data_IF_955015311888
#
_entry.id   IF_955015311888
#
_cell.length_a   1.000
_cell.length_b   1.000
_cell.length_c   1.000
_cell.angle_alpha   90.00
_cell.angle_beta   90.00
_cell.angle_gamma   90.00
#
_symmetry.space_group_name_H-M   'P 1'
#
loop_
_entity.id
_entity.type
_entity.pdbx_description
1 polymer ?
#
# COMPACT_ATOMS: atom_id res chain seq x y z
N UNK A 1 -9.77 0.43 2.04
CA UNK A 1 -11.15 0.69 2.97
C UNK A 1 -11.70 1.99 2.29
N UNK A 2 -11.35 3.16 2.56
CA UNK A 2 -11.56 4.11 2.08
C UNK A 2 -11.56 4.54 0.86
N UNK A 3 -10.96 3.77 0.15
CA UNK A 3 -10.83 4.70 -1.79
C UNK A 3 -12.57 4.13 -2.35
N UNK A 4 -13.32 3.03 -2.12
CA UNK A 4 -14.28 3.08 -2.48
C UNK A 4 -15.32 4.48 -2.00
N UNK A 5 -15.04 4.71 -1.21
CA UNK A 5 -16.21 5.71 -0.47
C UNK A 5 -15.63 7.13 -1.17
N UNK A 6 -14.36 6.87 -1.45
CA UNK A 6 -13.85 8.22 -1.97
C UNK A 6 -14.06 8.43 -3.48
N UNK A 7 -14.39 7.52 -4.35
CA UNK A 7 -14.27 7.31 -5.49
C UNK A 7 -16.52 7.22 -5.63
N UNK A 8 -17.16 6.96 -5.09
CA UNK A 8 -18.35 7.37 -4.97
C UNK A 8 -17.87 8.92 -5.25
N UNK A 9 -17.94 9.56 -3.79
CA UNK A 9 -17.84 10.60 -3.58
C UNK A 9 -16.99 12.17 -5.27
N UNK A 10 -16.02 11.36 -4.96
CA UNK A 10 -15.31 11.87 -6.04
C UNK A 10 -15.90 11.78 -7.95
N UNK A 11 -15.97 10.71 -7.84
CA UNK A 11 -16.04 9.63 -9.33
C UNK A 11 -17.34 8.96 -9.25
N UNK A 12 -18.61 9.72 -9.08
CA UNK A 12 -20.10 8.84 -8.88
C UNK A 12 -20.00 8.20 -10.48
N UNK A 13 -19.31 8.08 -11.74
CA UNK A 13 -19.76 7.46 -12.78
C UNK A 13 -18.66 6.23 -13.05
N UNK A 14 -17.73 6.17 -11.81
CA UNK A 14 -16.68 5.24 -11.80
C UNK A 14 -16.92 3.64 -10.97
N UNK A 15 -17.03 2.78 -11.24
CA UNK A 15 -16.91 1.83 -11.03
C UNK A 15 -15.57 0.98 -10.75
N UNK A 16 -15.60 0.62 -9.24
CA UNK A 16 -14.22 -0.37 -9.18
C UNK A 16 -14.52 -1.63 -9.65
N UNK A 17 -13.97 -2.27 -10.55
CA UNK A 17 -13.93 -3.50 -10.54
C UNK A 17 -12.75 -4.13 -10.37
N UNK A 18 -12.99 -5.31 -9.61
CA UNK A 18 -11.64 -5.94 -9.03
C UNK A 18 -10.95 -6.65 -10.01
N UNK A 19 -11.58 -6.61 -11.43
CA UNK A 19 -11.33 -7.14 -12.27
C UNK A 19 -10.50 -6.94 -13.12
N UNK A 20 -10.17 -5.41 -13.52
CA UNK A 20 -9.69 -4.44 -14.09
C UNK A 20 -8.33 -4.23 -13.68
N UNK A 21 -7.18 -4.41 -14.91
CA UNK A 21 -5.68 -4.24 -14.59
C UNK A 21 -5.80 -2.45 -13.96
N UNK A 22 -4.98 -2.23 -12.52
CA UNK A 22 -4.74 -2.03 -11.77
C UNK A 22 -5.31 -1.75 -10.49
N UNK A 23 -6.20 -2.95 -10.42
CA UNK A 23 -7.11 -3.43 -9.28
C UNK A 23 -7.53 -2.07 -8.24
N UNK A 24 -8.11 -1.46 -6.89
CA UNK A 24 -8.50 -0.85 -6.38
C UNK A 24 -8.02 0.70 -6.27
N UNK A 25 -6.65 0.56 -6.56
CA UNK A 25 -5.87 1.60 -6.43
C UNK A 25 -5.40 2.61 -7.61
N UNK A 26 -6.31 2.07 -8.64
CA UNK A 26 -6.23 2.14 -9.86
C UNK A 26 -6.34 4.05 -10.20
N UNK A 27 -7.11 4.49 -9.17
CA UNK A 27 -7.28 6.58 -9.44
C UNK A 27 -6.39 6.67 -8.17
N UNK A 28 -5.24 6.09 -7.68
CA UNK A 28 -4.84 7.40 -6.47
C UNK A 28 -4.23 8.54 -7.07
N UNK A 29 -3.86 8.41 -8.79
CA UNK A 29 -2.86 9.56 -8.94
C UNK A 29 -4.14 10.41 -9.15
N UNK A 30 -5.03 10.32 -10.27
CA UNK A 30 -6.11 11.24 -10.08
C UNK A 30 -6.87 11.46 -8.91
N UNK A 31 -7.30 11.06 -7.41
CA UNK A 31 -7.21 11.56 -6.46
C UNK A 31 -6.82 12.52 -5.99
N UNK A 32 -5.52 12.55 -6.09
CA UNK A 32 -3.93 13.60 -6.10
C UNK A 32 -4.08 14.64 -6.42
N UNK A 33 -4.54 14.79 -7.72
CA UNK A 33 -4.80 15.73 -8.76
C UNK A 33 -6.05 16.80 -8.13
N UNK A 34 -6.95 15.71 -8.34
CA UNK A 34 -8.36 16.73 -7.30
C UNK A 34 -8.17 17.71 -6.28
N UNK A 35 -7.29 16.33 -5.39
CA UNK A 35 -7.13 17.35 -3.99
C UNK A 35 -6.18 18.40 -3.77
N UNK A 36 -5.13 18.40 -4.76
CA UNK A 36 -4.38 19.60 -4.86
C UNK A 36 -5.12 20.71 -5.44
N UNK A 37 -5.77 20.74 -6.57
CA UNK A 37 -6.63 21.34 -7.29
C UNK A 37 -7.93 22.09 -5.90
N UNK A 38 -8.33 20.92 -5.33
CA UNK A 38 -9.01 21.69 -4.20
C UNK A 38 -8.49 22.85 -3.59
N UNK A 39 -7.22 22.31 -2.61
CA UNK A 39 -6.15 23.02 -1.92
C UNK A 39 -5.92 24.29 -2.94
N UNK A 40 -6.39 25.13 -4.17
CA UNK A 40 -6.08 26.19 -5.04
C UNK A 40 -4.70 26.21 -4.88
N UNK A 41 -3.84 25.39 -5.58
CA UNK A 41 -2.37 24.87 -5.23
C UNK A 41 -2.29 24.44 -6.76
N UNK A 42 -1.58 25.16 -8.08
CA UNK A 42 -1.10 24.77 -9.79
C UNK A 42 0.38 24.06 -9.11
N UNK A 43 0.62 23.36 -8.34
CA UNK A 43 1.97 22.59 -8.40
C UNK A 43 2.60 21.86 -9.39
N UNK A 44 3.68 21.88 -9.66
CA UNK A 44 4.24 21.23 -10.65
C UNK A 44 4.29 19.33 -9.71
N UNK A 45 3.65 18.67 -9.88
CA UNK A 45 3.58 17.32 -8.87
C UNK A 45 4.28 16.09 -9.87
N UNK A 46 4.58 15.09 -9.15
CA UNK A 46 4.70 13.87 -9.65
C UNK A 46 3.87 13.04 -8.86
N UNK A 47 4.05 11.17 -9.28
CA UNK A 47 3.46 10.62 -8.61
C UNK A 47 3.84 9.57 -9.42
N UNK A 48 4.76 8.23 -8.26
CA UNK A 48 5.21 7.24 -8.55
C UNK A 48 4.99 6.16 -7.94
N UNK A 49 4.48 4.87 -8.23
CA UNK A 49 3.68 3.42 -7.77
C UNK A 49 5.02 2.89 -8.35
N UNK A 50 5.51 2.31 -7.24
CA UNK A 50 6.85 1.49 -7.11
C UNK A 50 6.42 0.10 -6.70
N UNK A 51 5.93 -0.84 -7.95
CA UNK A 51 5.29 -2.33 -7.31
C UNK A 51 6.09 -3.41 -8.00
N UNK A 52 7.32 -2.94 -8.50
CA UNK A 52 8.34 -3.76 -9.37
C UNK A 52 9.63 -3.27 -8.75
N UNK A 53 10.87 -4.16 -8.52
CA UNK A 53 12.06 -3.99 -8.08
C UNK A 53 12.62 -3.17 -9.41
N UNK A 54 12.58 -3.27 -10.23
CA UNK A 54 13.23 -2.17 -11.38
C UNK A 54 12.49 -0.85 -11.33
N UNK A 55 11.71 -0.72 -10.64
CA UNK A 55 10.87 0.87 -11.08
C UNK A 55 11.60 1.48 -9.73
N UNK A 56 12.27 1.35 -8.86
CA UNK A 56 13.28 1.91 -8.11
C UNK A 56 14.05 2.62 -8.34
N UNK A 57 14.84 1.39 -9.12
CA UNK A 57 15.93 2.25 -10.27
C UNK A 57 15.76 2.70 -11.50
N UNK A 58 14.41 2.74 -11.62
CA UNK A 58 14.41 3.53 -12.73
C UNK A 58 14.01 4.98 -12.56
N UNK A 59 13.31 5.19 -11.49
CA UNK A 59 13.32 6.29 -10.94
C UNK A 59 14.12 7.67 -10.34
N UNK A 60 15.69 6.66 -9.72
CA UNK A 60 16.77 6.84 -9.50
C UNK A 60 16.92 7.50 -11.14
N UNK A 61 17.28 7.01 -11.69
CA UNK A 61 17.83 7.31 -12.94
C UNK A 61 17.50 8.47 -13.71
N UNK A 62 16.16 8.79 -13.21
CA UNK A 62 15.35 10.28 -13.93
C UNK A 62 14.82 10.83 -12.25
N UNK A 63 15.99 11.02 -11.29
CA UNK A 63 15.38 11.72 -10.30
C UNK A 63 15.19 13.21 -10.59
N UNK A 64 15.91 14.18 -11.66
CA UNK A 64 15.96 15.42 -11.90
C UNK A 64 14.08 15.26 -12.37
N UNK A 65 13.03 14.45 -12.40
CA UNK A 65 11.87 14.74 -12.17
C UNK A 65 11.39 15.13 -11.09
N UNK A 66 11.96 14.77 -10.22
CA UNK A 66 11.44 14.96 -8.48
C UNK A 66 11.93 16.27 -8.19
N UNK A 67 13.84 16.24 -8.56
CA UNK A 67 13.74 17.63 -8.40
C UNK A 67 13.20 19.22 -8.48
N UNK A 68 12.77 18.98 -9.81
CA UNK A 68 12.26 19.91 -10.76
C UNK A 68 10.47 19.85 -10.20
N UNK A 69 10.04 19.07 -9.35
CA UNK A 69 8.52 19.21 -8.56
C UNK A 69 8.68 19.87 -7.73
N UNK A 70 7.68 20.54 -7.55
CA UNK A 70 6.93 21.17 -6.12
C UNK A 70 6.41 20.26 -5.23
N UNK A 71 6.29 19.03 -5.65
CA UNK A 71 5.62 17.97 -4.68
C UNK A 71 5.35 16.74 -5.60
N UNK A 72 5.81 15.68 -4.65
CA UNK A 72 5.86 14.19 -5.59
C UNK A 72 5.39 13.23 -4.43
N UNK A 73 4.82 12.56 -4.88
CA UNK A 73 4.33 11.03 -3.88
C UNK A 73 5.17 9.96 -4.88
N UNK A 74 5.41 9.26 -3.76
CA UNK A 74 5.44 8.02 -4.53
C UNK A 74 5.45 6.82 -3.14
N UNK A 75 5.04 5.50 -3.99
CA UNK A 75 3.65 4.65 -3.11
C UNK A 75 5.14 3.15 -3.52
N UNK A 76 5.56 3.04 -2.48
CA UNK A 76 6.48 2.15 -2.19
C UNK A 76 5.73 0.50 -2.15
N UNK A 77 5.69 -0.56 -2.14
CA UNK A 77 4.70 -1.30 -1.65
C UNK A 77 4.95 -2.56 -1.54
N UNK A 78 6.43 -2.15 -1.07
CA UNK A 78 7.39 -3.79 -0.53
C UNK A 78 6.88 -4.08 0.50
N UNK A 79 6.73 -3.25 1.54
CA UNK A 79 6.05 -3.42 2.82
C UNK A 79 4.95 -4.18 3.04
N UNK A 80 3.93 -3.84 2.09
CA UNK A 80 2.71 -4.64 1.91
C UNK A 80 2.74 -6.33 1.25
N UNK A 81 3.73 -6.57 0.03
CA UNK A 81 4.02 -7.50 -0.38
C UNK A 81 4.61 -8.36 0.64
N UNK A 82 5.58 -7.90 1.11
CA UNK A 82 5.88 -8.76 2.07
C UNK A 82 5.56 -9.16 3.26
N UNK A 83 4.56 -8.26 3.73
CA UNK A 83 3.30 -8.50 4.63
C UNK A 83 2.19 -10.08 3.96
N UNK A 84 1.90 -9.54 2.49
CA UNK A 84 1.43 -10.93 2.09
C UNK A 84 2.31 -12.43 2.26
N UNK A 85 3.34 -11.69 1.71
CA UNK A 85 4.72 -13.00 1.32
C UNK A 85 4.06 -14.00 2.37
N UNK A 86 4.33 -12.90 3.95
CA UNK A 86 4.66 -13.94 5.11
C UNK A 86 3.07 -14.93 5.04
N UNK A 87 2.34 -14.80 4.84
CA UNK A 87 0.94 -15.13 4.85
C UNK A 87 0.90 -16.71 3.31
N UNK A 88 1.58 -16.44 2.55
CA UNK A 88 1.02 -17.21 1.34
C UNK A 88 2.42 -18.17 1.12
N UNK A 89 3.17 -18.03 2.12
CA UNK A 89 5.05 -18.65 1.39
C UNK A 89 5.26 -18.61 3.18
N UNK A 90 6.03 -20.41 3.33
CA UNK A 90 6.57 -21.14 4.17
C UNK A 90 7.46 -20.40 4.71
N UNK A 91 8.51 -20.08 3.73
CA UNK A 91 9.87 -19.48 3.92
C UNK A 91 9.82 -18.37 4.48
N UNK A 92 8.92 -17.79 3.95
CA UNK A 92 8.95 -16.22 4.41
C UNK A 92 8.29 -16.01 5.52
N UNK A 93 7.85 -16.92 6.30
CA UNK A 93 6.89 -17.28 7.37
C UNK A 93 7.69 -17.61 8.56
N UNK A 94 9.03 -18.34 8.19
CA UNK A 94 9.61 -19.11 8.93
C UNK A 94 10.71 -18.17 9.55
N UNK A 95 11.24 -17.36 8.71
CA UNK A 95 12.06 -16.07 7.97
C UNK A 95 11.45 -14.75 9.10
N UNK A 96 10.25 -14.73 9.47
CA UNK A 96 9.23 -13.60 10.08
C UNK A 96 8.45 -14.19 10.82
N UNK A 97 9.42 -15.47 11.65
CA UNK A 97 8.10 -15.91 12.83
C UNK A 97 7.81 -15.19 13.84
N UNK A 98 8.56 -13.77 14.29
CA UNK A 98 8.00 -13.15 15.77
C UNK A 98 7.96 -11.98 14.95
N UNK A 99 8.09 -10.56 15.32
CA UNK A 99 8.01 -9.30 14.95
C UNK A 99 9.38 -8.46 15.08
N UNK A 100 10.60 -9.30 15.85
CA UNK A 100 12.02 -8.38 15.55
C UNK A 100 12.49 -9.21 14.61
N UNK A 101 11.94 -10.43 14.35
CA UNK A 101 12.78 -11.28 12.77
C UNK A 101 12.26 -10.49 11.59
N UNK A 102 10.72 -9.87 11.30
CA UNK A 102 10.38 -9.10 10.57
C UNK A 102 10.57 -8.03 10.19
N UNK A 103 10.68 -6.91 12.02
CA UNK A 103 11.47 -5.81 11.84
C UNK A 103 13.22 -6.05 11.18
N UNK A 104 14.01 -6.98 11.50
CA UNK A 104 15.57 -7.17 11.35
C UNK A 104 15.41 -7.55 9.40
N UNK A 105 14.43 -8.37 8.77
CA UNK A 105 14.15 -8.40 7.64
C UNK A 105 13.87 -7.04 6.62
N UNK A 106 12.91 -6.41 7.25
CA UNK A 106 12.64 -4.81 6.77
C UNK A 106 13.54 -4.25 6.63
N UNK A 107 14.48 -3.53 7.97
CA UNK A 107 15.66 -3.01 7.99
C UNK A 107 16.30 -3.08 7.23
N UNK A 108 16.91 -4.60 6.89
CA UNK A 108 18.29 -5.16 6.45
C UNK A 108 17.94 -5.02 4.82
N UNK A 109 16.57 -4.88 4.16
CA UNK A 109 15.96 -4.78 2.89
C UNK A 109 16.32 -2.85 2.86
N UNK A 110 15.76 -2.46 3.34
CA UNK A 110 15.67 -0.85 3.23
C UNK A 110 16.77 -0.37 3.21
N UNK A 111 17.88 -0.67 3.92
CA UNK A 111 19.25 -0.14 3.66
C UNK A 111 19.91 -0.61 2.88
N UNK A 112 19.31 -1.58 1.82
CA UNK A 112 20.27 -2.05 0.74
C UNK A 112 19.04 -1.51 -0.24
N UNK A 113 17.86 -1.14 -0.24
CA UNK A 113 16.80 -0.51 -1.27
C UNK A 113 17.59 0.22 -2.09
N UNK A 114 16.99 0.68 -3.04
CA UNK A 114 16.60 2.10 -3.76
C UNK A 114 16.11 3.36 -3.27
N UNK A 115 14.99 2.51 -2.38
CA UNK A 115 14.47 3.79 -1.36
C UNK A 115 15.27 4.43 -0.45
N UNK A 116 16.24 3.98 0.35
CA UNK A 116 17.08 4.53 0.71
C UNK A 116 18.44 4.97 0.08
N UNK A 117 18.65 4.75 -1.23
CA UNK A 117 19.60 5.57 -2.26
C UNK A 117 18.87 6.66 -2.46
N UNK A 118 17.61 6.91 -2.76
CA UNK A 118 16.88 8.01 -3.28
C UNK A 118 16.39 9.12 -2.33
N UNK A 119 16.27 8.50 -0.91
CA UNK A 119 16.31 9.58 0.32
C UNK A 119 17.51 9.94 0.76
N UNK A 120 18.56 9.62 0.28
CA UNK A 120 19.74 10.32 0.87
C UNK A 120 20.12 11.01 -0.54
N UNK A 121 19.97 10.98 -1.82
CA UNK A 121 20.10 12.02 -2.88
C UNK A 121 18.84 13.62 -2.76
N UNK A 122 17.90 12.86 -2.39
CA UNK A 122 16.68 13.78 -2.19
C UNK A 122 17.10 14.61 -0.74
N UNK A 123 17.41 14.11 0.13
CA UNK A 123 18.34 15.06 1.60
C UNK A 123 19.35 16.05 1.03
N UNK A 124 20.88 15.26 0.01
CA UNK A 124 21.38 16.10 -0.18
C UNK A 124 21.01 17.47 -1.26
N UNK A 125 20.07 17.22 -1.68
CA UNK A 125 19.17 18.31 -2.59
C UNK A 125 18.73 19.07 -1.99
N UNK A 126 18.48 18.95 0.19
CA UNK A 126 17.99 19.93 0.44
C UNK A 126 16.00 19.81 0.61
N UNK A 127 15.57 18.43 -0.33
CA UNK A 127 14.17 18.35 -0.37
C UNK A 127 13.54 18.06 1.23
N UNK A 128 12.70 18.29 1.57
CA UNK A 128 11.84 17.79 2.64
C UNK A 128 10.60 16.33 2.13
N UNK A 129 10.44 15.33 3.29
CA UNK A 129 10.83 14.23 2.61
C UNK A 129 9.80 13.57 4.32
N UNK A 130 8.52 13.47 3.61
CA UNK A 130 7.46 13.13 4.75
C UNK A 130 7.04 11.36 4.56
N UNK A 131 7.78 10.87 5.38
CA UNK A 131 7.30 8.90 5.67
C UNK A 131 6.07 8.57 6.12
N UNK A 132 5.36 8.23 5.35
CA UNK A 132 3.99 7.71 6.37
C UNK A 132 3.57 6.22 5.16
N UNK A 133 2.30 5.97 6.45
CA UNK A 133 1.75 4.59 5.87
C UNK A 133 0.38 4.62 5.48
N UNK A 134 -0.19 4.10 4.74
CA UNK A 134 -2.03 3.93 4.71
C UNK A 134 -2.51 3.64 6.02
N UNK A 135 -1.58 2.50 6.30
CA UNK A 135 -2.17 1.93 7.73
C UNK A 135 -1.13 0.82 8.06
N UNK A 136 -1.26 0.76 9.23
CA UNK A 136 -0.62 -0.28 10.29
C UNK A 136 -0.79 -1.82 10.23
N UNK A 137 0.42 -2.54 11.02
CA UNK A 137 -0.41 -3.88 10.95
C UNK A 137 -0.32 -4.20 12.73
N UNK A 138 -1.19 -5.41 12.71
CA UNK A 138 -1.81 -5.64 13.84
C UNK A 138 -1.34 -7.14 14.37
N UNK A 139 -0.46 -7.61 15.36
CA UNK A 139 -1.09 -9.10 15.49
C UNK A 139 -1.65 -9.23 16.37
N UNK A 140 -2.25 -10.65 15.55
CA UNK A 140 -3.07 -11.46 16.02
C UNK A 140 -3.22 -12.70 16.73
N UNK A 141 -3.53 -12.98 17.80
CA UNK A 141 -2.85 -14.32 18.63
C UNK A 141 -3.86 -15.68 18.81
N UNK A 142 -5.51 -14.99 18.90
CA UNK A 142 -6.39 -15.93 18.46
C UNK A 142 -7.58 -15.95 17.42
N UNK A 143 -6.72 -16.32 15.97
CA UNK A 143 -7.27 -16.23 14.48
C UNK A 143 -9.03 -16.82 14.62
N UNK A 144 -10.04 -16.48 14.31
CA UNK A 144 -10.93 -16.92 14.03
C UNK A 144 -11.43 -17.34 12.49
N UNK A 145 -12.21 -18.59 12.45
CA UNK A 145 -12.25 -19.28 11.28
C UNK A 145 -13.64 -18.91 10.64
N UNK A 146 -13.63 -17.92 9.84
CA UNK A 146 -14.99 -17.74 8.84
C UNK A 146 -14.47 -19.04 7.39
N UNK A 147 -15.93 -19.64 7.69
CA UNK A 147 -15.61 -20.44 5.91
C UNK A 147 -17.30 -19.57 5.28
N UNK A 148 -17.14 -19.12 3.90
CA UNK A 148 -18.20 -19.04 3.08
C UNK A 148 -17.91 -19.40 1.65
N UNK A 149 -19.14 -19.20 0.80
CA UNK A 149 -19.04 -19.16 -0.64
C UNK A 149 -17.37 -18.32 -1.48
N UNK A 150 -17.65 -18.62 -2.66
CA UNK A 150 -16.69 -17.73 -3.14
C UNK A 150 -16.54 -16.51 -3.81
N UNK A 151 -17.63 -16.00 -3.11
CA UNK A 151 -18.10 -14.35 -3.03
C UNK A 151 -17.72 -13.65 -1.71
N UNK A 152 -17.50 -14.56 -1.27
CA UNK A 152 -16.95 -14.40 0.35
C UNK A 152 -16.04 -13.27 0.40
N UNK A 153 -15.70 -12.11 0.92
CA UNK A 153 -14.68 -10.87 0.78
C UNK A 153 -13.52 -11.24 1.58
N UNK A 154 -12.31 -11.03 0.80
CA UNK A 154 -10.77 -11.66 1.09
C UNK A 154 -10.49 -11.18 2.51
N UNK A 155 -10.81 -9.77 3.21
CA UNK A 155 -10.81 -9.32 4.09
C UNK A 155 -10.31 -10.01 5.52
N UNK A 156 -9.83 -10.13 6.38
CA UNK A 156 -9.21 -10.47 7.04
C UNK A 156 -9.36 -9.59 8.86
N UNK A 157 -10.16 -8.76 8.72
CA UNK A 157 -10.83 -8.26 9.51
C UNK A 157 -12.02 -8.28 9.80
N UNK A 158 -12.75 -8.63 9.00
CA UNK A 158 -14.32 -8.71 8.53
C UNK A 158 -14.26 -10.07 7.46
N UNK A 159 -15.54 -10.34 7.60
CA UNK A 159 -16.40 -11.38 6.25
C UNK A 159 -17.55 -10.41 6.00
N UNK A 160 -17.67 -10.44 4.73
CA UNK A 160 -19.21 -10.17 3.74
C UNK A 160 -19.33 -11.33 2.88
N UNK A 161 -20.21 -11.69 3.05
CA UNK A 161 -20.81 -12.97 1.92
C UNK A 161 -22.21 -13.84 2.43
N UNK A 162 -22.26 -14.84 1.39
CA UNK A 162 -23.77 -15.30 1.81
C UNK A 162 -22.73 -16.90 2.01
N UNK A 163 -23.90 -17.51 3.25
CA UNK A 163 -23.59 -18.85 3.65
C UNK A 163 -22.55 -18.91 4.40
N UNK A 164 -21.80 -17.64 5.39
CA UNK A 164 -20.99 -17.71 6.12
C UNK A 164 -21.28 -18.46 7.43
N UNK A 165 -20.56 -19.77 8.02
CA UNK A 165 -20.02 -20.66 8.32
C UNK A 165 -19.34 -20.22 9.61
N UNK A 166 -19.38 -20.07 10.43
CA UNK A 166 -18.52 -19.81 11.52
C UNK A 166 -19.08 -19.81 13.56
N UNK A 167 -18.10 -19.41 14.07
CA UNK A 167 -18.35 -19.93 15.62
C UNK A 167 -19.45 -18.18 16.50
N UNK A 168 -20.40 -18.28 16.57
CA UNK A 168 -21.15 -17.04 17.21
C UNK A 168 -20.82 -16.36 18.22
N UNK A 169 -20.49 -17.17 19.13
CA UNK A 169 -19.91 -16.65 20.50
C UNK A 169 -17.93 -16.07 20.48
N UNK A 170 -17.85 -15.91 19.05
CA UNK A 170 -16.53 -15.52 18.75
C UNK A 170 -16.45 -14.35 17.74
N UNK A 171 -17.57 -14.06 17.14
CA UNK A 171 -17.68 -12.98 16.12
C UNK A 171 -18.82 -11.80 16.24
N UNK A 172 -18.90 -10.56 15.89
CA UNK A 172 -19.69 -9.84 16.27
C UNK A 172 -20.46 -9.69 15.13
N UNK A 173 -21.63 -9.77 14.73
CA UNK A 173 -22.75 -9.52 14.05
C UNK A 173 -22.99 -8.45 13.42
#
# INVERSE_FOLDING_TARGET
GLMPLAIDKLMPNKWLNDNEEGGKNQYEDEFLRRQLLSCGKDYKWTFDKLVRPEAGRKLIDNINRLYDADFSVIVYNFLDILSHARTETDIIRELTEDEASFRSLTRSWFEHSDLFELLKMLSEQGHTVIITSDHGTIRVDNPIKVTGDRETSPNLRYKTGRNLAYNRKEVFE
#
